data_IF_303479295436
#
_entry.id   IF_303479295436
#
_cell.length_a   1.000
_cell.length_b   1.000
_cell.length_c   1.000
_cell.angle_alpha   90.00
_cell.angle_beta   90.00
_cell.angle_gamma   90.00
#
_symmetry.space_group_name_H-M   'P 1'
#
loop_
_entity.id
_entity.type
_entity.pdbx_description
1 polymer ?
#
# COMPACT_ATOMS: atom_id res chain seq x y z
N UNK A 1 4.19 -13.76 14.02
CA UNK A 1 2.76 -13.48 13.12
C UNK A 1 2.54 -15.06 13.50
N UNK A 2 1.36 -14.79 14.10
CA UNK A 2 0.87 -16.45 14.28
C UNK A 2 -0.07 -16.78 13.35
N UNK A 3 0.10 -18.36 12.91
CA UNK A 3 -0.39 -18.69 11.57
C UNK A 3 -1.74 -18.14 11.15
N UNK A 4 -2.57 -18.12 12.12
CA UNK A 4 -4.16 -17.69 11.72
C UNK A 4 -4.01 -16.44 11.63
N UNK A 5 -3.40 -15.29 12.05
CA UNK A 5 -2.84 -14.03 11.35
C UNK A 5 -2.43 -13.93 10.58
N UNK A 6 -1.43 -14.54 10.27
CA UNK A 6 -1.26 -14.88 8.50
C UNK A 6 -1.96 -15.32 7.72
N UNK A 7 -3.00 -16.07 7.78
CA UNK A 7 -3.86 -16.72 7.20
C UNK A 7 -4.99 -15.52 7.07
N UNK A 8 -5.02 -15.28 8.22
CA UNK A 8 -6.07 -13.46 7.89
C UNK A 8 -5.48 -12.45 6.82
N UNK A 9 -4.40 -12.06 7.33
CA UNK A 9 -4.05 -11.17 6.25
C UNK A 9 -3.92 -11.23 4.76
N UNK A 10 -3.41 -12.88 4.59
CA UNK A 10 -3.19 -13.83 3.21
C UNK A 10 -4.79 -13.52 2.82
N UNK A 11 -5.85 -13.55 3.55
CA UNK A 11 -7.12 -13.87 3.21
C UNK A 11 -7.76 -12.60 2.91
N UNK A 12 -7.15 -11.08 3.35
CA UNK A 12 -7.40 -10.17 2.92
C UNK A 12 -7.21 -9.60 1.36
N UNK A 13 -8.46 -9.61 0.26
CA UNK A 13 -8.41 -9.26 -0.88
C UNK A 13 -8.20 -7.91 -1.05
N UNK A 14 -8.79 -6.98 -0.13
CA UNK A 14 -8.88 -5.79 -0.51
C UNK A 14 -8.85 -4.85 0.72
N UNK A 15 -7.41 -4.39 0.88
CA UNK A 15 -6.86 -3.65 1.82
C UNK A 15 -6.93 -2.37 1.37
N UNK A 16 -6.99 -1.24 2.25
CA UNK A 16 -7.45 0.33 2.00
C UNK A 16 -7.12 0.96 2.49
N UNK A 17 -5.86 -0.01 3.84
CA UNK A 17 -5.08 1.17 4.35
C UNK A 17 -4.24 0.32 5.56
N UNK A 18 -2.94 0.29 5.79
CA UNK A 18 -2.30 -0.74 7.26
C UNK A 18 -2.21 0.61 7.86
N UNK A 19 -2.15 0.83 9.23
CA UNK A 19 -1.49 1.54 10.37
C UNK A 19 -1.72 0.87 11.63
N UNK A 20 -0.91 1.57 12.55
CA UNK A 20 -1.06 1.46 14.04
C UNK A 20 -2.00 2.09 14.84
N UNK A 21 -2.57 1.62 15.79
CA UNK A 21 -3.63 1.98 17.01
C UNK A 21 -3.00 1.99 18.14
N UNK A 22 -3.03 2.34 19.10
CA UNK A 22 -2.75 2.67 20.64
C UNK A 22 -3.95 1.59 21.09
N UNK A 23 -3.52 0.54 22.06
CA UNK A 23 -3.93 0.08 22.89
C UNK A 23 -3.92 0.11 24.43
N UNK A 24 -4.52 -0.13 25.25
CA UNK A 24 -4.43 -0.18 26.79
C UNK A 24 -3.12 -0.70 27.44
N UNK A 25 -3.17 0.42 28.34
CA UNK A 25 -1.53 -0.11 28.98
C UNK A 25 -0.46 -0.18 28.45
N UNK A 26 -0.24 0.94 27.23
CA UNK A 26 0.93 0.73 26.59
C UNK A 26 1.16 -0.12 25.51
N UNK A 27 0.40 -0.85 25.25
CA UNK A 27 0.34 -1.73 23.91
C UNK A 27 -0.21 -1.00 22.81
N UNK A 28 0.43 -1.97 21.23
CA UNK A 28 -0.60 -1.14 20.42
C UNK A 28 -0.62 -2.42 19.30
N UNK A 29 -1.44 -1.98 18.45
CA UNK A 29 -1.95 -3.12 17.33
C UNK A 29 -1.90 -2.37 15.78
N UNK A 30 -1.47 -3.11 15.20
CA UNK A 30 -1.29 -2.75 13.39
C UNK A 30 -3.08 -3.42 13.09
N UNK A 31 -3.32 -2.42 12.57
CA UNK A 31 -4.94 -2.52 11.59
C UNK A 31 -4.88 -2.43 9.98
N UNK A 32 -5.39 -3.71 9.75
CA UNK A 32 -5.71 -3.87 8.69
C UNK A 32 -6.53 -3.79 8.55
N UNK A 33 -7.43 -2.30 7.74
CA UNK A 33 -8.18 -1.60 7.27
C UNK A 33 -8.62 -1.90 6.20
N UNK A 34 -9.77 -3.43 5.66
CA UNK A 34 -10.36 -3.25 5.21
C UNK A 34 -11.60 -2.84 4.11
N UNK A 35 -11.56 -2.76 2.92
CA UNK A 35 -12.95 -1.87 2.19
C UNK A 35 -14.05 -2.57 2.76
N UNK A 36 -14.35 -3.41 3.83
CA UNK A 36 -15.37 -3.83 4.44
C UNK A 36 -15.46 -3.14 6.02
N UNK A 37 -16.77 -3.45 6.82
CA UNK A 37 -16.63 -2.96 8.17
C UNK A 37 -15.96 -3.65 9.22
N UNK A 38 -15.36 -4.89 8.89
CA UNK A 38 -14.51 -5.47 9.37
C UNK A 38 -13.18 -4.89 9.42
N UNK A 39 -12.15 -4.68 10.29
CA UNK A 39 -10.79 -4.63 10.53
C UNK A 39 -10.00 -5.71 11.06
N UNK A 40 -8.38 -6.14 10.65
CA UNK A 40 -8.18 -6.64 11.51
C UNK A 40 -7.59 -6.46 11.76
N UNK A 41 -7.08 -6.61 13.60
CA UNK A 41 -6.13 -6.25 14.44
C UNK A 41 -5.35 -7.07 14.79
N UNK A 42 -4.05 -6.95 14.37
CA UNK A 42 -3.03 -7.50 15.23
C UNK A 42 -1.98 -7.07 16.14
N UNK A 43 -1.91 -7.56 17.22
CA UNK A 43 -1.57 -7.29 18.45
C UNK A 43 0.33 -7.21 18.63
N UNK A 44 0.56 -6.02 18.92
CA UNK A 44 1.99 -5.75 19.12
C UNK A 44 2.63 -5.86 17.55
N UNK A 45 2.24 -6.30 16.47
CA UNK A 45 3.28 -6.60 15.21
C UNK A 45 3.13 -4.90 14.59
N UNK A 46 4.52 -4.30 14.47
CA UNK A 46 4.74 -3.35 13.40
C UNK A 46 3.97 -3.37 12.18
N UNK A 47 3.64 -2.13 11.90
CA UNK A 47 2.84 -2.23 10.43
C UNK A 47 3.85 -2.56 9.31
N UNK A 48 5.35 -2.17 9.31
CA UNK A 48 6.45 -2.29 8.66
C UNK A 48 6.27 -3.97 8.62
N UNK A 49 6.37 -4.71 9.47
CA UNK A 49 6.24 -5.99 9.41
C UNK A 49 5.44 -6.81 9.26
N UNK A 50 4.10 -5.59 9.14
CA UNK A 50 3.08 -6.97 8.02
C UNK A 50 3.10 -6.13 7.25
N UNK A 51 3.23 -5.23 6.11
CA UNK A 51 3.92 -5.25 4.67
C UNK A 51 4.73 -5.75 4.83
N UNK A 52 5.94 -6.40 5.55
CA UNK A 52 6.86 -6.94 4.92
C UNK A 52 6.10 -8.61 4.39
N UNK A 53 5.48 -9.37 5.60
CA UNK A 53 4.94 -10.17 5.15
C UNK A 53 3.89 -10.38 4.11
N UNK A 54 3.05 -9.08 4.03
CA UNK A 54 2.37 -9.20 2.62
C UNK A 54 3.15 -9.19 1.38
N UNK A 55 4.25 -8.46 1.51
CA UNK A 55 5.07 -8.66 0.12
C UNK A 55 5.75 -9.91 -0.27
N UNK A 56 6.07 -10.35 0.69
CA UNK A 56 6.29 -11.89 0.74
C UNK A 56 5.85 -12.74 0.42
N UNK A 57 4.20 -13.11 0.78
CA UNK A 57 3.43 -13.85 0.46
C UNK A 57 2.82 -13.72 -1.56
N UNK A 58 2.92 -13.05 -1.64
CA UNK A 58 3.09 -12.37 -2.90
C UNK A 58 4.35 -12.38 -4.08
N UNK A 59 4.97 -13.32 -3.48
CA UNK A 59 6.44 -13.63 -4.26
C UNK A 59 7.23 -12.63 -4.15
N UNK A 60 7.57 -11.41 -3.47
CA UNK A 60 8.52 -10.25 -3.58
C UNK A 60 9.28 -9.80 -2.59
N UNK A 61 10.69 -9.59 -2.52
CA UNK A 61 11.36 -9.58 -1.55
C UNK A 61 11.93 -7.80 -1.15
N UNK A 62 11.38 -7.73 0.22
CA UNK A 62 11.85 -5.99 0.76
C UNK A 62 12.94 -5.62 0.28
N UNK A 63 13.90 -6.76 0.21
CA UNK A 63 15.53 -6.16 -0.06
C UNK A 63 15.47 -5.16 -0.82
N UNK A 64 15.02 -5.43 -2.18
CA UNK A 64 15.21 -4.73 -3.23
C UNK A 64 14.46 -3.81 -3.61
N UNK A 65 13.38 -3.54 -2.41
CA UNK A 65 12.91 -2.05 -1.97
C UNK A 65 13.80 -0.84 -1.28
N UNK A 66 14.55 -1.86 -0.22
CA UNK A 66 15.75 -1.12 -0.08
C UNK A 66 16.55 -0.21 -0.68
N UNK A 67 17.06 -1.18 -2.02
CA UNK A 67 17.92 -0.27 -2.62
C UNK A 67 16.94 0.48 -3.24
N UNK A 68 16.19 0.50 -3.98
CA UNK A 68 15.35 1.19 -4.87
C UNK A 68 15.12 2.65 -4.01
N UNK A 69 15.25 2.24 -2.84
CA UNK A 69 14.73 3.95 -1.52
C UNK A 69 15.57 5.29 -2.33
N UNK A 70 16.82 4.28 -2.20
CA UNK A 70 17.96 5.28 -2.76
C UNK A 70 18.40 6.16 -3.90
N UNK A 71 18.11 5.38 -4.61
CA UNK A 71 18.33 5.11 -6.81
C UNK A 71 17.63 6.54 -7.34
N UNK A 72 15.95 6.50 -7.22
CA UNK A 72 15.34 7.54 -7.42
C UNK A 72 15.02 8.67 -6.92
N UNK A 73 16.40 9.65 -6.70
CA UNK A 73 15.79 11.28 -6.60
C UNK A 73 16.42 11.73 -5.35
N UNK A 74 16.98 11.00 -4.67
CA UNK A 74 17.43 12.01 -3.33
C UNK A 74 17.06 12.69 -2.29
N UNK A 75 15.39 12.49 -2.39
CA UNK A 75 14.13 13.04 -1.88
C UNK A 75 13.67 12.65 -0.95
N UNK A 76 13.98 12.26 0.34
CA UNK A 76 13.04 11.70 1.05
C UNK A 76 12.11 11.48 1.45
N UNK A 77 11.09 12.37 1.38
CA UNK A 77 9.70 13.19 1.53
C UNK A 77 8.90 13.00 0.24
N UNK A 78 9.39 12.36 -0.68
CA UNK A 78 8.71 11.86 -2.04
C UNK A 78 7.83 10.05 -1.74
N UNK A 79 8.85 9.24 -0.68
CA UNK A 79 8.90 7.90 -0.68
C UNK A 79 7.18 7.17 -0.80
N UNK A 80 6.71 7.12 -1.35
CA UNK A 80 5.88 5.91 -1.44
C UNK A 80 6.44 4.89 -1.72
N UNK A 81 5.98 3.55 -0.77
CA UNK A 81 6.99 2.62 -0.15
C UNK A 81 5.89 1.30 -1.45
N UNK A 82 6.59 1.26 -2.52
CA UNK A 82 7.09 0.73 -3.63
C UNK A 82 6.42 -0.48 -3.17
N UNK A 83 5.69 -1.41 -2.65
CA UNK A 83 6.04 -2.68 -2.65
C UNK A 83 5.55 -3.07 -3.93
N UNK A 84 6.84 -4.21 -4.43
CA UNK A 84 6.76 -4.99 -5.63
C UNK A 84 5.14 -5.64 -5.67
N UNK A 85 4.08 -5.48 -5.01
CA UNK A 85 2.48 -6.00 -5.11
C UNK A 85 2.05 -5.53 -6.59
N UNK A 86 1.17 -6.72 -6.87
CA UNK A 86 0.11 -6.38 -7.58
C UNK A 86 -0.53 -4.91 -7.26
N UNK A 87 -0.47 -4.56 -8.95
CA UNK A 87 -0.86 -2.67 -9.07
C UNK A 87 -2.57 -2.43 -7.85
N UNK A 88 -2.98 -3.88 -7.62
CA UNK A 88 -4.16 -3.19 -5.99
C UNK A 88 -3.68 -3.50 -4.91
N UNK A 89 -2.38 -3.23 -5.20
CA UNK A 89 -1.99 -2.79 -2.99
C UNK A 89 -0.25 -1.72 -3.43
N UNK A 90 -0.64 -0.79 -3.95
CA UNK A 90 0.43 0.36 -4.01
C UNK A 90 -0.07 1.22 -2.87
N UNK A 91 0.61 1.36 -1.75
CA UNK A 91 0.81 1.76 -0.56
C UNK A 91 1.71 3.29 -0.49
N UNK A 92 1.05 4.16 0.15
CA UNK A 92 1.77 5.51 -0.12
C UNK A 92 1.71 6.11 1.49
N UNK A 93 3.13 6.28 2.40
CA UNK A 93 3.35 6.04 3.68
C UNK A 93 3.01 7.74 3.74
N UNK A 94 2.02 7.96 5.06
CA UNK A 94 1.79 8.95 5.81
C UNK A 94 1.44 9.49 6.59
N UNK A 95 2.49 10.60 7.39
CA UNK A 95 1.99 10.97 8.88
C UNK A 95 0.67 11.03 9.05
N UNK A 96 0.32 10.14 10.53
CA UNK A 96 -1.34 9.24 10.77
C UNK A 96 -1.03 9.72 12.69
N UNK A 97 -0.20 9.55 13.26
CA UNK A 97 -0.36 9.97 14.69
C UNK A 97 0.81 10.25 15.28
N UNK A 98 0.90 10.45 16.49
CA UNK A 98 2.27 10.80 17.34
C UNK A 98 2.26 9.32 18.34
N UNK A 99 3.66 9.45 17.98
CA UNK A 99 4.39 7.88 18.70
C UNK A 99 3.75 7.62 20.46
N UNK A 100 3.76 6.65 20.12
CA UNK A 100 3.05 6.56 21.51
C UNK A 100 4.33 5.67 22.65
N UNK A 101 4.92 4.87 21.83
CA UNK A 101 5.82 4.29 22.37
C UNK A 101 7.64 3.94 21.28
N UNK A 102 8.30 3.48 21.89
CA UNK A 102 9.92 3.37 20.44
C UNK A 102 9.73 2.08 19.69
N UNK A 103 8.46 1.46 19.77
CA UNK A 103 8.32 0.55 18.79
C UNK A 103 7.02 0.45 17.78
N UNK A 104 6.35 1.75 18.15
CA UNK A 104 5.28 1.99 17.37
C UNK A 104 5.43 2.81 16.09
N UNK A 105 5.00 2.38 15.18
CA UNK A 105 5.21 3.64 13.87
C UNK A 105 4.05 4.54 13.85
N UNK A 106 4.75 5.68 13.36
CA UNK A 106 3.91 7.34 12.91
C UNK A 106 3.10 7.11 11.28
N UNK A 107 3.66 6.25 10.78
CA UNK A 107 2.92 6.74 9.41
C UNK A 107 2.01 5.46 9.28
N UNK A 108 0.87 6.17 8.51
CA UNK A 108 0.08 4.71 7.58
C UNK A 108 0.42 4.78 6.55
N UNK A 109 -0.13 3.77 5.77
CA UNK A 109 0.15 3.41 4.79
C UNK A 109 -1.25 3.22 3.97
N UNK A 110 -1.99 4.04 3.50
CA UNK A 110 -2.83 3.68 2.71
C UNK A 110 -2.75 3.08 1.07
N UNK A 111 -3.76 2.31 0.46
CA UNK A 111 -3.74 1.77 -0.58
C UNK A 111 -3.67 2.69 -1.56
N UNK A 112 -3.13 3.29 -2.22
CA UNK A 112 -3.15 4.43 -4.07
C UNK A 112 -4.73 4.02 -4.51
N UNK A 113 -5.22 2.71 -4.43
CA UNK A 113 -5.71 2.31 -5.90
C UNK A 113 -7.10 2.12 -4.68
N UNK A 114 -6.68 2.43 -3.74
CA UNK A 114 -8.13 2.41 -2.83
C UNK A 114 -8.90 4.01 -2.82
N UNK A 115 -7.83 4.90 -2.63
CA UNK A 115 -8.46 6.29 -2.05
C UNK A 115 -9.37 7.53 -3.43
N UNK A 116 -10.16 7.42 -3.26
CA UNK A 116 -11.22 8.97 -4.00
C UNK A 116 -10.69 10.13 -3.96
N UNK A 117 -10.29 10.30 -3.01
CA UNK A 117 -9.54 12.04 -2.40
C UNK A 117 -9.17 12.43 -0.89
N UNK A 118 -8.10 13.35 -1.07
CA UNK A 118 -7.50 13.89 0.32
C UNK A 118 -9.12 14.94 0.72
N UNK A 119 -9.11 14.98 1.56
CA UNK A 119 -10.30 16.22 1.91
C UNK A 119 -10.02 16.68 3.34
N UNK A 120 -10.12 17.86 3.78
CA UNK A 120 -10.29 18.76 5.09
C UNK A 120 -11.27 18.06 6.26
N UNK A 121 -10.59 18.08 6.93
CA UNK A 121 -11.07 17.52 8.38
C UNK A 121 -11.35 18.18 9.43
N UNK A 122 -12.23 18.09 10.21
CA UNK A 122 -12.36 19.16 11.26
C UNK A 122 -10.66 19.81 12.27
N UNK A 123 -10.97 20.60 12.47
CA UNK A 123 -9.51 20.98 13.46
C UNK A 123 -8.07 21.22 12.37
N UNK A 124 -8.26 21.82 11.61
CA UNK A 124 -6.67 22.17 10.59
C UNK A 124 -6.36 20.92 10.14
N UNK A 125 -6.77 19.46 10.10
CA UNK A 125 -6.30 18.39 9.61
C UNK A 125 -6.45 17.59 8.43
N UNK A 126 -6.20 17.10 7.68
CA UNK A 126 -6.74 16.33 6.73
C UNK A 126 -7.19 14.78 6.69
N UNK A 127 -8.22 14.25 5.82
CA UNK A 127 -8.66 13.36 5.74
C UNK A 127 -8.29 12.62 4.57
N UNK A 128 -8.04 10.99 4.75
CA UNK A 128 -8.27 10.37 3.24
C UNK A 128 -9.65 9.30 3.05
N UNK A 129 -10.21 10.13 2.04
CA UNK A 129 -11.43 9.01 1.47
C UNK A 129 -11.61 7.74 0.75
N UNK A 130 -11.30 6.65 0.63
CA UNK A 130 -11.61 5.56 0.31
C UNK A 130 -12.95 5.33 -0.26
N UNK A 131 -12.71 4.04 -1.17
CA UNK A 131 -13.96 3.73 -2.27
C UNK A 131 -14.93 2.85 -1.34
N UNK A 132 -14.67 2.35 -0.54
CA UNK A 132 -15.54 1.76 0.95
C UNK A 132 -16.24 2.66 1.24
N UNK A 133 -16.49 4.07 1.05
CA UNK A 133 -16.81 5.40 1.77
C UNK A 133 -15.80 5.79 3.34
N UNK A 134 -15.17 4.83 3.36
CA UNK A 134 -13.91 5.18 4.77
C UNK A 134 -13.29 5.86 4.43
N UNK A 135 -13.00 6.61 6.05
CA UNK A 135 -12.29 7.30 6.07
C UNK A 135 -11.07 7.51 7.11
N UNK A 136 -9.61 7.75 6.69
CA UNK A 136 -8.56 7.87 7.47
C UNK A 136 -8.11 9.62 7.62
N UNK A 137 -7.73 9.93 9.43
CA UNK A 137 -7.44 11.13 9.30
C UNK A 137 -5.87 11.02 9.64
N UNK A 138 -5.37 11.95 8.78
CA UNK A 138 -3.69 12.14 8.67
C UNK A 138 -2.99 13.26 8.80
N UNK A 139 -1.92 13.69 9.10
CA UNK A 139 -1.12 14.65 9.90
C UNK A 139 -0.39 15.41 8.58
N UNK A 140 -1.01 15.62 7.69
CA UNK A 140 -0.74 16.34 6.24
C UNK A 140 -1.53 17.55 5.66
N UNK A 141 -1.26 18.71 5.16
CA UNK A 141 -2.12 19.51 4.87
C UNK A 141 -2.62 18.98 3.64
N UNK A 142 -3.96 19.51 3.43
CA UNK A 142 -4.50 19.25 1.95
C UNK A 142 -3.98 19.07 1.00
N UNK A 143 -3.05 20.32 0.59
CA UNK A 143 -1.93 20.57 -0.61
C UNK A 143 -1.10 19.36 -0.67
N UNK A 144 -0.49 19.31 0.50
CA UNK A 144 0.44 17.86 0.54
C UNK A 144 -0.30 16.74 0.25
N UNK A 145 -1.13 16.31 0.49
CA UNK A 145 -1.97 15.11 0.81
C UNK A 145 -2.29 15.12 -0.81
N UNK A 146 -2.89 15.82 -1.51
CA UNK A 146 -3.37 16.00 -2.38
C UNK A 146 -1.99 15.69 -3.72
N UNK A 147 -0.99 16.49 -3.16
CA UNK A 147 0.22 16.06 -4.29
C UNK A 147 0.50 14.58 -4.29
N UNK A 148 0.88 14.10 -2.53
CA UNK A 148 0.98 13.30 -2.78
C UNK A 148 0.48 11.64 -3.26
N UNK A 149 -1.12 12.01 -3.56
CA UNK A 149 -2.16 11.10 -3.99
C UNK A 149 -2.06 10.49 -5.10
N UNK A 150 -1.73 12.53 -5.48
CA UNK A 150 -1.65 12.55 -7.44
C UNK A 150 -0.10 11.32 -8.22
N UNK A 151 0.74 12.39 -7.16
CA UNK A 151 1.85 11.30 -7.50
C UNK A 151 1.72 9.68 -7.44
N UNK A 152 0.89 9.28 -5.97
CA UNK A 152 0.74 8.17 -6.30
C UNK A 152 -0.04 7.35 -7.80
N UNK A 153 -1.25 8.28 -7.88
CA UNK A 153 -1.75 7.62 -9.29
C UNK A 153 -1.07 7.64 -10.14
N UNK A 154 -0.24 8.91 -10.49
CA UNK A 154 0.74 8.87 -11.80
C UNK A 154 1.52 7.65 -12.13
N UNK A 155 1.98 6.65 -10.79
CA UNK A 155 3.20 6.05 -10.58
C UNK A 155 2.07 4.60 -11.10
N UNK A 156 0.77 4.87 -10.44
CA UNK A 156 -0.37 3.80 -10.75
C UNK A 156 -0.34 3.32 -12.34
N UNK A 157 -0.88 4.26 -12.28
CA UNK A 157 -1.60 4.29 -13.69
C UNK A 157 -0.53 5.00 -14.91
N UNK A 158 0.37 5.71 -14.95
CA UNK A 158 1.55 5.94 -15.88
C UNK A 158 2.37 4.97 -16.40
N UNK A 159 2.89 4.27 -15.05
CA UNK A 159 4.03 3.79 -15.14
C UNK A 159 4.10 2.55 -15.02
N UNK A 160 3.29 1.31 -14.05
CA UNK A 160 2.82 0.36 -13.59
C UNK A 160 1.69 -0.18 -14.75
N UNK A 161 0.31 0.41 -14.75
CA UNK A 161 -0.57 0.16 -15.46
C UNK A 161 -0.04 -0.12 -16.77
N UNK A 162 0.51 0.92 -17.37
CA UNK A 162 1.21 1.19 -18.47
C UNK A 162 2.22 -0.22 -19.26
N UNK A 163 3.24 -0.53 -18.40
CA UNK A 163 4.03 -1.45 -18.52
C UNK A 163 3.25 -2.87 -18.55
N UNK A 164 2.41 -3.20 -17.52
CA UNK A 164 1.79 -4.88 -17.37
C UNK A 164 0.63 -4.93 -19.15
N UNK A 165 0.11 -3.68 -19.18
CA UNK A 165 -0.65 -3.44 -20.66
C UNK A 165 0.77 -3.95 -21.89
N UNK A 166 1.70 -3.18 -21.67
CA UNK A 166 2.83 -3.95 -23.06
C UNK A 166 3.04 -5.30 -22.71
N UNK A 167 3.63 -5.78 -21.67
CA UNK A 167 3.29 -6.79 -21.06
C UNK A 167 2.58 -7.62 -21.79
N UNK A 168 1.35 -7.68 -21.10
CA UNK A 168 0.07 -8.37 -21.71
C UNK A 168 0.11 -8.89 -23.25
N UNK A 169 0.02 -7.34 -24.27
CA UNK A 169 0.24 -7.80 -25.24
C UNK A 169 1.55 -7.89 -25.83
N UNK A 170 2.60 -8.24 -25.49
CA UNK A 170 3.87 -9.14 -25.98
C UNK A 170 3.65 -10.61 -25.82
N UNK A 171 3.17 -10.92 -24.70
CA UNK A 171 2.68 -12.26 -24.49
C UNK A 171 1.97 -13.08 -25.26
N UNK A 172 0.38 -11.92 -26.01
CA UNK A 172 -0.03 -12.60 -26.82
C UNK A 172 0.68 -13.00 -28.44
N UNK A 173 1.37 -11.70 -28.51
CA UNK A 173 2.06 -11.94 -29.86
C UNK A 173 2.74 -13.02 -29.87
N UNK A 174 3.74 -13.27 -28.02
CA UNK A 174 4.29 -14.81 -28.56
C UNK A 174 3.40 -15.60 -28.68
N UNK A 175 2.08 -15.82 -28.33
CA UNK A 175 1.57 -16.94 -27.98
C UNK A 175 1.35 -17.17 -29.80
N UNK A 176 0.58 -16.09 -30.20
CA UNK A 176 0.70 -15.79 -31.78
C UNK A 176 1.37 -16.44 -32.20
N UNK A 177 2.70 -16.06 -32.71
CA UNK A 177 3.69 -16.68 -33.01
C UNK A 177 4.30 -18.07 -32.90
N UNK A 178 3.96 -18.70 -31.76
CA UNK A 178 4.20 -20.00 -31.19
C UNK A 178 2.89 -21.02 -31.57
N UNK A 179 1.70 -20.00 -32.07
CA UNK A 179 0.47 -21.37 -32.49
C UNK A 179 0.73 -20.93 -33.99
N UNK A 180 1.22 -20.11 -34.76
CA UNK A 180 1.68 -20.78 -35.82
C UNK A 180 2.73 -21.33 -36.68
N UNK A 181 3.71 -20.95 -35.65
CA UNK A 181 4.92 -22.18 -35.70
C UNK A 181 4.45 -24.03 -35.97
N UNK A 182 3.60 -23.53 -34.77
CA UNK A 182 2.68 -25.00 -34.75
C UNK A 182 1.97 -25.95 -35.57
N UNK A 183 0.93 -24.57 -36.50
CA UNK A 183 0.38 -24.71 -37.71
C UNK A 183 1.26 -24.83 -39.01
N UNK A 184 2.56 -24.98 -39.25
CA UNK A 184 3.44 -25.07 -40.25
C UNK A 184 4.09 -26.17 -40.38
N UNK A 185 4.24 -27.13 -38.78
CA UNK A 185 4.89 -28.01 -38.73
C UNK A 185 3.83 -29.45 -38.75
#
# INVERSE_FOLDING_TARGET
MKDEEKQAVRNAKVVEALYEKPLSFGNFATVVKMGTNTEICLLNYKVESVLAYMAETFGRSLEVLRSRRSCVNGRPHGHMDYYEISCSQIYMPVPYCKAFNRNHSTLAYPNVARIVRGEAAPGGKSQIRFLSGGVLPVQLSLKRLREKIDLGRRLLYADLFAAEMELKGLRRTIQRIQQQEREWL
#
